data_IF_135563531943
#
_entry.id   IF_135563531943
#
_cell.length_a   1.000
_cell.length_b   1.000
_cell.length_c   1.000
_cell.angle_alpha   90.00
_cell.angle_beta   90.00
_cell.angle_gamma   90.00
#
_symmetry.space_group_name_H-M   'P 1'
#
loop_
_entity.id
_entity.type
_entity.pdbx_description
1 polymer ?
#
# COMPACT_ATOMS: atom_id res chain seq x y z
N UNK A 1 4.87 17.40 5.08
CA UNK A 1 5.73 18.03 4.06
C UNK A 1 6.98 17.81 4.28
N UNK A 2 7.85 17.75 3.06
CA UNK A 2 9.58 17.06 2.93
C UNK A 2 9.73 19.08 3.34
N UNK A 3 10.53 19.28 3.97
CA UNK A 3 11.41 20.62 4.05
C UNK A 3 12.30 20.85 2.94
N UNK A 4 13.03 19.81 2.22
CA UNK A 4 13.90 19.69 1.35
C UNK A 4 13.56 19.60 -0.22
N UNK A 5 12.19 19.69 -0.11
CA UNK A 5 10.95 19.88 -1.69
C UNK A 5 10.29 20.72 -1.93
N UNK A 6 8.93 20.98 -0.41
CA UNK A 6 8.23 21.60 -0.14
C UNK A 6 7.25 20.95 -0.93
N UNK A 7 7.23 19.34 -0.55
CA UNK A 7 6.20 18.55 -1.45
C UNK A 7 5.58 17.42 -0.42
N UNK A 8 4.72 16.68 -0.96
CA UNK A 8 4.62 15.66 0.09
C UNK A 8 5.16 14.45 0.26
N UNK A 9 5.31 13.69 1.31
CA UNK A 9 6.31 12.58 1.35
C UNK A 9 5.74 11.71 0.03
N UNK A 10 4.37 11.58 -0.22
CA UNK A 10 3.96 10.68 -0.74
C UNK A 10 4.26 10.74 -2.15
N UNK A 11 3.42 11.93 -2.87
CA UNK A 11 4.16 12.54 -4.09
C UNK A 11 5.56 12.15 -4.46
N UNK A 12 6.82 12.57 -3.66
CA UNK A 12 7.91 12.64 -3.63
C UNK A 12 8.38 10.88 -3.94
N UNK A 13 7.97 9.98 -3.22
CA UNK A 13 8.04 8.59 -3.44
C UNK A 13 7.49 7.90 -4.44
N UNK A 14 6.14 8.38 -4.70
CA UNK A 14 5.70 7.58 -5.75
C UNK A 14 6.14 7.65 -7.62
N UNK A 15 6.45 9.13 -7.47
CA UNK A 15 7.57 9.53 -8.14
C UNK A 15 8.93 9.27 -8.63
N UNK A 16 9.61 9.11 -7.19
CA UNK A 16 11.01 8.12 -7.07
C UNK A 16 10.63 6.56 -7.91
N UNK A 17 9.51 6.37 -7.22
CA UNK A 17 9.53 4.61 -7.59
C UNK A 17 8.76 4.32 -9.01
N UNK A 18 8.03 5.56 -9.88
CA UNK A 18 8.02 5.73 -10.94
C UNK A 18 9.23 5.35 -11.44
N UNK A 19 10.48 6.37 -11.39
CA UNK A 19 11.44 6.80 -11.56
C UNK A 19 12.39 5.41 -11.98
N UNK A 20 12.57 4.54 -10.77
CA UNK A 20 12.97 3.71 -10.72
C UNK A 20 12.82 2.45 -11.71
N UNK A 21 11.17 2.11 -11.59
CA UNK A 21 10.84 1.64 -12.69
C UNK A 21 10.85 1.64 -14.06
N UNK A 22 10.76 2.73 -14.36
CA UNK A 22 11.01 3.74 -15.70
C UNK A 22 12.42 2.74 -16.20
N UNK A 23 13.72 3.16 -15.29
CA UNK A 23 14.84 3.00 -15.79
C UNK A 23 15.28 1.50 -15.82
N UNK A 24 14.61 0.45 -15.04
CA UNK A 24 14.41 -1.03 -15.38
C UNK A 24 13.28 -1.48 -16.54
N UNK A 25 12.35 -0.84 -17.43
CA UNK A 25 11.34 -1.59 -18.14
C UNK A 25 11.08 -0.85 -18.95
N UNK A 26 11.60 0.87 -18.89
CA UNK A 26 11.29 1.95 -20.16
C UNK A 26 11.93 1.30 -20.94
N UNK A 27 11.40 1.59 -22.22
CA UNK A 27 12.14 1.64 -23.41
C UNK A 27 11.63 2.32 -24.39
N UNK A 28 11.70 2.45 -25.80
CA UNK A 28 11.18 3.00 -27.25
C UNK A 28 9.47 2.64 -26.72
N UNK A 29 8.93 1.04 -26.28
CA UNK A 29 7.77 0.87 -26.54
C UNK A 29 7.05 0.80 -25.61
N UNK A 30 7.79 1.29 -23.93
CA UNK A 30 7.45 1.01 -23.09
C UNK A 30 7.42 2.29 -21.86
N UNK A 31 6.25 3.41 -21.87
CA UNK A 31 6.74 4.65 -20.88
C UNK A 31 5.34 3.84 -19.53
N UNK A 32 6.60 4.45 -18.65
CA UNK A 32 6.11 4.27 -17.19
C UNK A 32 6.00 5.72 -16.48
N UNK A 33 5.13 6.06 -16.41
CA UNK A 33 4.72 7.32 -15.68
C UNK A 33 3.56 7.13 -14.40
N UNK A 34 3.89 8.29 -13.67
CA UNK A 34 2.53 7.86 -12.15
C UNK A 34 1.79 8.91 -12.40
N UNK A 35 0.07 8.88 -11.64
CA UNK A 35 -0.46 9.30 -11.13
C UNK A 35 -1.25 9.71 -9.40
N UNK A 36 -1.41 10.60 -8.95
CA UNK A 36 -2.17 10.35 -7.76
C UNK A 36 -3.57 10.86 -7.86
N UNK A 37 -4.35 9.57 -6.49
CA UNK A 37 -5.57 9.83 -6.87
C UNK A 37 -6.14 11.05 -6.37
N UNK A 38 -5.38 11.30 -5.07
CA UNK A 38 -5.75 12.86 -4.96
C UNK A 38 -4.75 13.72 -5.32
N UNK A 39 -5.07 14.92 -5.86
CA UNK A 39 -4.11 16.15 -6.49
C UNK A 39 -3.55 16.00 -7.88
N UNK A 40 -2.42 16.43 -7.91
CA UNK A 40 -1.19 16.52 -9.51
C UNK A 40 -0.57 15.69 -8.70
N UNK A 41 0.13 15.14 -10.68
CA UNK A 41 -0.66 14.84 -11.59
C UNK A 41 -2.52 13.94 -11.09
N UNK A 42 -2.86 14.29 -11.84
CA UNK A 42 -4.15 13.83 -11.69
C UNK A 42 -4.34 12.25 -12.66
N UNK A 43 -4.47 10.96 -12.08
CA UNK A 43 -5.44 9.77 -13.15
C UNK A 43 -6.02 10.73 -14.89
N UNK A 44 -6.82 11.50 -14.39
CA UNK A 44 -7.09 11.69 -15.78
C UNK A 44 -6.43 11.98 -17.07
N UNK A 45 -5.68 13.43 -16.08
CA UNK A 45 -4.61 14.01 -16.98
C UNK A 45 -3.36 13.00 -17.90
N UNK A 46 -3.53 11.93 -16.17
CA UNK A 46 -2.41 10.75 -17.09
C UNK A 46 -2.89 10.09 -18.42
N UNK A 47 -3.90 9.56 -18.08
CA UNK A 47 -4.29 8.88 -18.68
C UNK A 47 -4.47 9.42 -20.34
N UNK A 48 -5.07 10.95 -20.09
CA UNK A 48 -5.01 11.70 -21.59
C UNK A 48 -3.79 11.98 -21.95
N UNK A 49 -2.73 12.09 -21.01
CA UNK A 49 -1.07 12.28 -22.01
C UNK A 49 -0.70 10.82 -22.50
N UNK A 50 -1.21 9.69 -22.23
CA UNK A 50 -0.42 8.56 -22.15
C UNK A 50 -1.26 8.21 -23.92
N UNK A 51 -2.18 8.55 -23.93
CA UNK A 51 -3.19 8.21 -24.94
C UNK A 51 -2.73 8.99 -26.30
N UNK A 52 -2.69 10.49 -25.71
CA UNK A 52 -1.83 11.93 -26.55
C UNK A 52 -0.51 11.37 -27.28
N UNK A 53 0.39 10.62 -26.74
CA UNK A 53 1.83 9.90 -27.09
C UNK A 53 1.27 8.30 -27.40
N UNK A 54 -0.01 7.66 -28.35
CA UNK A 54 -0.11 6.58 -28.98
C UNK A 54 -0.08 5.70 -28.24
N UNK A 55 -0.45 5.50 -26.51
CA UNK A 55 -0.11 4.20 -25.92
C UNK A 55 -1.79 3.77 -25.73
N UNK A 56 -2.04 2.68 -26.74
CA UNK A 56 -3.14 1.72 -27.47
C UNK A 56 -3.34 0.77 -25.79
N UNK A 57 -2.10 0.77 -25.24
CA UNK A 57 -2.53 -0.59 -24.21
C UNK A 57 -1.73 0.17 -22.44
N UNK A 58 -2.77 0.46 -21.62
CA UNK A 58 -2.69 1.19 -20.57
C UNK A 58 -2.81 -0.47 -19.38
N UNK A 59 -1.70 -0.27 -18.34
CA UNK A 59 -1.64 -0.85 -16.83
C UNK A 59 -1.86 -0.22 -16.23
N UNK A 60 -2.53 -0.14 -15.13
CA UNK A 60 -2.67 0.66 -13.86
C UNK A 60 -2.41 -0.23 -12.70
N UNK A 61 -1.28 0.01 -12.24
CA UNK A 61 -0.67 -0.46 -10.57
C UNK A 61 -1.44 0.44 -9.61
N UNK A 62 -2.32 0.21 -8.91
CA UNK A 62 -2.48 1.32 -7.49
C UNK A 62 -1.34 0.09 -6.39
N UNK A 63 -0.87 1.71 -5.94
CA UNK A 63 0.36 1.13 -4.84
C UNK A 63 -0.76 1.00 -3.45
N UNK A 64 -1.43 -0.31 -3.34
CA UNK A 64 -1.97 -0.42 -2.72
C UNK A 64 -1.94 -1.81 -2.44
N UNK A 65 -1.03 -2.80 -1.58
CA UNK A 65 -0.97 -4.03 -1.70
C UNK A 65 -2.21 -4.80 -1.52
N UNK A 66 -2.97 -4.62 -0.07
CA UNK A 66 -3.81 -4.49 0.04
C UNK A 66 -5.00 -3.74 -0.53
N UNK A 67 -6.27 -4.71 -1.29
CA UNK A 67 -7.31 -4.14 -1.69
C UNK A 67 -8.54 -3.57 -0.32
N UNK A 68 -8.76 -2.13 -0.75
CA UNK A 68 -10.23 -1.90 0.34
C UNK A 68 -10.91 -1.12 -0.96
N UNK A 69 -12.08 -0.80 -0.26
CA UNK A 69 -13.00 0.07 -1.23
C UNK A 69 -12.63 1.71 -1.15
N UNK A 70 -11.80 1.80 0.12
CA UNK A 70 -11.55 2.97 0.55
C UNK A 70 -10.13 3.75 -0.32
N UNK A 71 -9.38 2.66 -0.93
CA UNK A 71 -8.68 2.87 -1.94
C UNK A 71 -8.34 2.23 -3.00
N UNK A 72 -7.73 0.78 -3.48
CA UNK A 72 -7.77 -0.04 -4.77
C UNK A 72 -9.03 0.66 -5.49
N UNK A 73 -10.38 0.55 -5.19
CA UNK A 73 -11.57 0.89 -5.40
C UNK A 73 -11.75 2.45 -6.17
N UNK A 74 -11.22 3.13 -5.10
CA UNK A 74 -11.13 4.66 -5.09
C UNK A 74 -10.53 5.08 -6.88
N UNK A 75 -9.29 4.37 -7.03
CA UNK A 75 -8.49 4.12 -8.13
C UNK A 75 -8.92 3.64 -9.08
N UNK A 76 -9.67 2.62 -9.21
CA UNK A 76 -10.60 1.81 -10.76
C UNK A 76 -11.44 3.01 -11.07
N UNK A 77 -12.46 3.51 -9.42
CA UNK A 77 -13.92 4.44 -10.24
C UNK A 77 -12.75 5.43 -10.59
N UNK A 78 -12.10 6.16 -10.35
CA UNK A 78 -11.88 7.33 -11.36
C UNK A 78 -10.47 7.02 -12.76
N UNK A 79 -10.04 5.51 -12.80
CA UNK A 79 -10.07 5.42 -14.42
C UNK A 79 -10.78 5.19 -14.93
N UNK A 80 -12.26 4.44 -14.53
CA UNK A 80 -13.30 4.18 -15.42
C UNK A 80 -14.09 5.80 -15.82
N UNK A 81 -14.00 6.29 -14.80
CA UNK A 81 -14.55 7.64 -14.94
C UNK A 81 -13.81 7.95 -16.33
N UNK A 82 -12.57 8.48 -15.96
CA UNK A 82 -12.03 9.14 -17.25
C UNK A 82 -11.84 8.45 -18.45
N UNK A 83 -11.87 7.18 -18.69
CA UNK A 83 -12.22 6.27 -19.70
C UNK A 83 -13.85 6.70 -20.34
N UNK A 84 -14.80 6.76 -19.52
CA UNK A 84 -16.01 6.84 -19.77
C UNK A 84 -16.35 8.19 -20.87
N UNK A 85 -15.35 8.92 -20.70
CA UNK A 85 -15.54 10.33 -21.28
C UNK A 85 -14.39 10.48 -22.77
N UNK A 86 -13.82 9.66 -23.00
CA UNK A 86 -13.20 9.42 -24.45
C UNK A 86 -13.98 8.42 -25.62
N UNK A 87 -14.14 9.37 -26.68
CA UNK A 87 -15.05 8.71 -27.92
C UNK A 87 -14.11 7.14 -28.05
N UNK A 88 -12.65 7.39 -27.95
CA UNK A 88 -11.64 6.12 -28.24
C UNK A 88 -11.06 5.67 -27.11
N UNK A 89 -10.69 4.52 -26.59
CA UNK A 89 -10.24 4.42 -25.39
C UNK A 89 -9.24 2.95 -25.51
N UNK A 90 -8.14 3.35 -24.72
CA UNK A 90 -7.40 2.04 -24.96
C UNK A 90 -7.56 1.06 -24.15
N UNK A 91 -7.19 0.11 -24.20
CA UNK A 91 -6.82 -1.13 -23.68
C UNK A 91 -6.50 -0.94 -22.34
N UNK A 92 -7.08 -1.67 -20.94
CA UNK A 92 -6.60 -1.10 -20.41
C UNK A 92 -6.66 -2.70 -18.92
N UNK A 93 -5.95 -2.87 -18.08
CA UNK A 93 -5.56 -3.89 -17.11
C UNK A 93 -5.48 -2.69 -16.22
N UNK A 94 -6.24 -3.08 -15.04
CA UNK A 94 -5.83 -3.10 -13.77
C UNK A 94 -5.75 -3.68 -12.86
N UNK A 95 -4.28 -3.73 -12.07
CA UNK A 95 -3.54 -4.74 -10.91
C UNK A 95 -4.68 -4.73 -9.69
N UNK A 96 -5.30 -5.75 -9.39
CA UNK A 96 -6.38 -5.81 -8.25
C UNK A 96 -5.71 -5.55 -7.39
N UNK A 97 -4.46 -6.40 -6.67
CA UNK A 97 -4.26 -6.61 -5.27
C UNK A 97 -2.76 -7.81 -5.09
N UNK A 98 -1.79 -7.12 -4.43
CA UNK A 98 -0.37 -8.29 -4.25
C UNK A 98 -0.07 -8.47 -3.01
N UNK A 99 -0.91 -8.52 -2.25
CA UNK A 99 -1.02 -8.19 -1.00
C UNK A 99 -0.43 -10.27 0.22
N UNK A 100 -0.42 -10.76 -1.03
CA UNK A 100 0.52 -12.18 -0.81
C UNK A 100 1.85 -12.09 -2.10
N UNK A 101 1.88 -11.08 -3.17
CA UNK A 101 3.12 -11.58 -3.77
C UNK A 101 3.98 -11.73 -3.42
N UNK A 102 5.27 -13.14 -3.76
CA UNK A 102 6.25 -13.84 -3.41
C UNK A 102 7.66 -12.10 -2.77
N UNK A 103 7.71 -11.82 -3.83
CA UNK A 103 8.73 -10.53 -4.12
C UNK A 103 8.29 -9.13 -3.25
N UNK A 104 6.62 -9.12 -3.09
CA UNK A 104 6.29 -8.15 -1.95
C UNK A 104 6.73 -8.29 -0.64
N UNK A 105 6.59 -9.58 -0.35
CA UNK A 105 6.34 -10.48 1.39
C UNK A 105 8.17 -10.27 1.40
N UNK A 106 8.55 -10.83 0.17
CA UNK A 106 10.47 -10.57 0.45
C UNK A 106 11.21 -9.13 1.00
N UNK A 107 10.39 -8.15 -0.30
CA UNK A 107 10.98 -6.61 0.38
C UNK A 107 10.29 -6.31 1.08
N UNK A 108 9.65 -6.89 1.91
CA UNK A 108 8.96 -6.41 3.33
C UNK A 108 9.87 -6.76 4.44
N UNK A 109 10.42 -8.34 4.02
CA UNK A 109 11.30 -8.72 4.95
C UNK A 109 12.37 -8.21 5.05
N UNK A 110 13.16 -8.14 3.51
CA UNK A 110 14.13 -7.25 3.97
C UNK A 110 14.79 -6.02 4.39
N UNK A 111 13.36 -5.25 4.79
CA UNK A 111 13.11 -3.92 5.03
C UNK A 111 13.75 -4.41 6.77
N UNK A 112 12.37 -5.19 7.43
CA UNK A 112 12.36 -5.19 8.59
C UNK A 112 13.93 -6.08 9.03
N UNK A 113 14.62 -6.99 8.09
CA UNK A 113 15.89 -7.09 8.40
C UNK A 113 17.03 -6.03 8.36
N UNK A 114 16.94 -5.25 7.87
CA UNK A 114 17.62 -3.87 7.32
C UNK A 114 17.14 -3.08 9.05
N UNK A 115 16.48 -2.77 9.28
CA UNK A 115 16.03 -2.51 10.93
C UNK A 115 16.48 -3.06 11.74
N UNK A 116 16.34 -4.22 11.73
CA UNK A 116 16.94 -5.17 12.87
C UNK A 116 18.20 -5.14 13.16
N UNK A 117 18.96 -5.00 11.87
CA UNK A 117 20.37 -5.42 11.93
C UNK A 117 21.10 -3.80 12.25
N UNK A 118 20.52 -2.67 12.55
CA UNK A 118 20.44 -1.37 12.57
C UNK A 118 20.40 -0.65 13.81
N UNK A 119 19.48 -1.83 14.42
CA UNK A 119 19.67 -1.28 16.37
C UNK A 119 20.42 -2.41 16.99
N UNK A 120 20.83 -2.11 18.01
CA UNK A 120 21.60 -2.33 19.19
C UNK A 120 20.85 -3.51 20.02
N UNK A 121 19.98 -3.82 19.99
CA UNK A 121 18.62 -4.71 20.93
C UNK A 121 17.92 -5.83 19.71
N UNK A 122 16.97 -6.90 20.34
CA UNK A 122 16.65 -7.54 19.62
C UNK A 122 15.21 -7.19 20.04
N UNK A 123 14.39 -7.30 19.05
CA UNK A 123 13.02 -7.40 19.60
C UNK A 123 12.54 -8.34 20.13
N UNK A 124 11.45 -8.28 20.66
CA UNK A 124 10.94 -9.51 21.79
C UNK A 124 9.33 -9.79 20.57
N UNK A 125 8.69 -8.45 19.82
CA UNK A 125 7.74 -8.83 19.07
C UNK A 125 7.56 -7.69 18.02
N UNK A 126 7.69 -7.91 16.64
CA UNK A 126 7.07 -7.12 15.68
C UNK A 126 5.40 -6.52 15.71
N UNK A 127 4.75 -5.33 15.33
CA UNK A 127 4.02 -5.04 15.49
C UNK A 127 3.87 -4.94 13.51
N UNK A 128 2.73 -5.55 12.96
CA UNK A 128 2.41 -5.13 11.76
C UNK A 128 1.40 -4.12 11.34
N UNK A 129 1.17 -2.84 11.76
CA UNK A 129 0.37 -1.93 11.94
C UNK A 129 -0.37 -1.46 10.70
N UNK A 130 -1.50 -1.60 10.64
CA UNK A 130 -2.35 -1.28 9.45
C UNK A 130 -2.65 -0.31 9.50
N UNK A 131 -3.38 0.71 8.67
CA UNK A 131 -4.56 1.75 8.97
C UNK A 131 -6.07 0.83 9.02
N UNK A 132 -6.47 1.02 10.42
CA UNK A 132 -7.77 1.05 10.11
C UNK A 132 -8.95 1.13 8.65
N UNK A 133 -9.97 0.56 8.95
CA UNK A 133 -11.39 0.96 8.35
C UNK A 133 -12.32 0.59 9.47
N UNK A 134 -13.79 1.54 8.98
CA UNK A 134 -14.71 0.68 9.57
C UNK A 134 -15.01 -0.48 9.90
N UNK A 135 -15.08 -1.10 10.76
CA UNK A 135 -15.95 -2.77 10.98
C UNK A 135 -17.08 -2.73 9.76
N UNK A 136 -18.10 -1.89 9.40
CA UNK A 136 -19.06 -2.24 8.70
C UNK A 136 -18.71 -2.15 7.41
N UNK A 137 -17.55 -1.60 6.72
CA UNK A 137 -16.59 -2.40 5.72
C UNK A 137 -16.75 -3.88 5.01
N UNK A 138 -15.70 -4.27 5.96
CA UNK A 138 -15.25 -5.73 6.16
C UNK A 138 -16.67 -6.49 6.18
N UNK A 139 -17.76 -6.14 7.16
CA UNK A 139 -19.55 -6.73 7.15
C UNK A 139 -20.14 -6.46 5.45
N UNK A 140 -19.78 -5.65 4.97
CA UNK A 140 -19.88 -5.32 3.72
C UNK A 140 -19.02 -6.75 2.15
N UNK A 141 -18.79 -7.06 2.98
CA UNK A 141 -17.40 -7.74 2.00
C UNK A 141 -16.23 -7.53 1.68
N UNK A 142 -16.04 -6.34 2.06
CA UNK A 142 -14.43 -5.45 2.14
C UNK A 142 -13.31 -6.71 2.08
N UNK A 143 -12.80 -7.30 1.52
CA UNK A 143 -11.23 -8.11 1.83
C UNK A 143 -10.19 -7.70 2.84
N UNK A 144 -10.21 -6.21 2.72
CA UNK A 144 -9.01 -5.82 3.25
C UNK A 144 -8.69 -6.39 4.59
N UNK A 145 -9.32 -6.59 5.58
CA UNK A 145 -9.00 -7.22 7.05
C UNK A 145 -8.28 -8.31 6.50
N UNK A 146 -8.53 -9.61 5.88
CA UNK A 146 -7.96 -10.48 5.52
C UNK A 146 -6.58 -10.12 4.58
N UNK A 147 -6.65 -9.12 4.12
CA UNK A 147 -5.80 -9.43 3.32
C UNK A 147 -4.68 -8.76 3.66
N UNK A 148 -4.80 -7.96 4.98
CA UNK A 148 -3.76 -7.13 6.11
C UNK A 148 -3.11 -8.89 6.63
N UNK A 149 -4.28 -9.33 7.54
CA UNK A 149 -3.33 -10.95 8.22
C UNK A 149 -3.04 -11.94 7.50
N UNK A 150 -3.24 -11.82 6.00
CA UNK A 150 -2.79 -12.79 5.32
C UNK A 150 -1.21 -12.72 4.89
N UNK A 151 -0.99 -10.52 4.50
CA UNK A 151 0.10 -10.25 4.40
C UNK A 151 1.53 -11.03 5.86
N UNK A 152 0.82 -10.33 6.73
CA UNK A 152 1.40 -10.74 8.38
C UNK A 152 1.96 -12.08 8.34
N UNK A 153 0.30 -13.07 8.48
CA UNK A 153 1.27 -14.70 8.27
C UNK A 153 2.31 -15.09 7.46
N UNK A 154 1.70 -14.66 6.29
CA UNK A 154 2.71 -14.88 5.57
C UNK A 154 4.89 -14.12 5.51
N UNK A 155 4.55 -12.69 6.22
CA UNK A 155 5.67 -12.19 6.69
C UNK A 155 6.32 -13.11 7.91
N UNK A 156 5.40 -13.55 8.83
CA UNK A 156 5.45 -14.80 10.33
C UNK A 156 6.30 -16.10 9.78
N UNK A 157 5.62 -16.16 8.48
CA UNK A 157 6.78 -17.85 7.74
C UNK A 157 8.14 -17.21 7.46
N UNK A 158 8.10 -16.23 7.26
CA UNK A 158 9.67 -15.68 6.84
C UNK A 158 10.37 -15.39 8.16
N UNK A 159 10.06 -15.53 9.25
CA UNK A 159 11.17 -14.85 10.41
C UNK A 159 10.70 -16.30 11.86
N UNK A 160 11.99 -17.23 11.54
CA UNK A 160 11.34 -18.52 12.42
C UNK A 160 11.95 -17.85 14.31
N UNK A 161 12.54 -16.65 14.69
CA UNK A 161 12.66 -16.53 15.92
C UNK A 161 12.26 -15.09 16.24
N UNK A 162 11.18 -14.44 15.81
CA UNK A 162 10.67 -13.54 16.51
C UNK A 162 9.08 -13.42 15.45
N UNK A 163 8.16 -13.24 16.61
CA UNK A 163 6.34 -13.42 16.23
C UNK A 163 6.19 -11.89 15.70
N UNK A 164 5.09 -11.99 15.25
CA UNK A 164 4.70 -10.86 13.90
C UNK A 164 3.60 -10.70 14.44
N UNK A 165 2.67 -10.18 14.61
CA UNK A 165 1.09 -9.30 14.85
C UNK A 165 0.63 -8.24 14.10
N UNK A 166 -0.87 -8.55 13.68
CA UNK A 166 -1.46 -8.00 13.05
C UNK A 166 -2.20 -6.84 14.10
N UNK A 167 -2.03 -5.37 13.74
CA UNK A 167 -2.76 -4.61 13.87
C UNK A 167 -3.22 -3.41 13.38
N UNK A 168 -4.60 -2.66 13.81
CA UNK A 168 -5.04 -1.82 13.19
C UNK A 168 -4.67 -0.46 14.01
N UNK A 169 -4.70 0.81 13.40
CA UNK A 169 -4.76 2.24 13.95
C UNK A 169 -5.50 3.25 13.12
N UNK A 170 -5.33 4.29 13.59
CA UNK A 170 -5.69 5.79 13.17
C UNK A 170 -7.17 5.32 12.74
N UNK A 171 -8.40 4.89 13.79
CA UNK A 171 -9.18 4.99 14.22
C UNK A 171 -10.05 6.68 14.79
N UNK A 172 -11.28 6.76 14.03
CA UNK A 172 -11.31 7.81 14.66
C UNK A 172 -13.32 8.02 14.45
N UNK A 173 -14.01 8.92 15.22
CA UNK A 173 -15.35 8.89 15.58
C UNK A 173 -16.10 7.92 16.13
N UNK A 174 -17.62 7.82 15.92
CA UNK A 174 -17.99 6.74 17.16
C UNK A 174 -18.33 5.70 17.10
N UNK A 175 -17.89 5.21 15.36
CA UNK A 175 -17.69 4.19 14.43
C UNK A 175 -16.84 2.61 14.92
N UNK A 176 -17.36 1.54 15.09
CA UNK A 176 -16.58 0.45 15.51
C UNK A 176 -15.63 0.63 14.06
N UNK A 177 -14.42 0.15 14.49
CA UNK A 177 -13.28 -0.49 13.45
C UNK A 177 -12.76 -1.50 13.59
N UNK A 178 -11.71 -2.27 12.41
CA UNK A 178 -11.24 -3.26 12.58
C UNK A 178 -10.56 -3.28 13.77
N UNK A 179 -10.19 -4.20 14.41
CA UNK A 179 -9.26 -4.97 15.53
C UNK A 179 -8.10 -5.77 15.24
N UNK A 180 -7.43 -6.26 16.16
CA UNK A 180 -6.79 -5.21 17.31
C UNK A 180 -6.54 -4.17 17.10
N UNK A 181 -7.07 -3.21 17.79
CA UNK A 181 -6.32 -1.86 18.21
C UNK A 181 -4.78 -1.24 17.99
N UNK A 182 -3.91 -0.68 17.06
CA UNK A 182 -2.29 -0.46 17.89
C UNK A 182 -2.32 -0.32 19.02
N UNK A 183 -2.77 0.91 19.61
CA UNK A 183 -2.94 1.36 21.02
C UNK A 183 -3.47 0.56 22.07
N UNK A 184 -4.72 0.10 22.09
CA UNK A 184 -4.76 -0.96 23.23
C UNK A 184 -3.60 -2.25 22.95
N UNK A 185 -3.57 -2.86 21.95
CA UNK A 185 -2.46 -3.58 22.07
C UNK A 185 -0.78 -3.17 22.32
N UNK A 186 -0.41 -1.88 22.54
CA UNK A 186 0.17 -1.47 22.84
C UNK A 186 0.09 -1.24 24.31
N UNK A 187 -0.67 -0.78 25.02
CA UNK A 187 -0.89 -0.51 26.45
C UNK A 187 -0.95 -2.19 27.23
N UNK A 188 -0.98 -2.95 26.36
CA UNK A 188 -1.33 -4.66 26.71
C UNK A 188 -0.04 -5.28 27.18
N UNK A 189 0.85 -4.89 26.11
CA UNK A 189 2.36 -6.14 26.15
C UNK A 189 3.27 -5.64 26.99
N UNK A 190 3.61 -4.43 27.80
CA UNK A 190 4.14 -4.47 28.82
C UNK A 190 3.91 -6.12 30.08
N UNK A 191 2.50 -6.06 30.29
CA UNK A 191 1.79 -6.81 31.36
C UNK A 191 2.30 -8.38 30.83
N UNK A 192 2.41 -8.55 29.34
CA UNK A 192 2.82 -9.70 28.55
C UNK A 192 4.34 -10.36 28.61
N UNK A 193 4.83 -9.21 29.44
CA UNK A 193 6.85 -9.04 29.69
C UNK A 193 7.22 -9.36 28.07
N UNK A 194 6.45 -8.03 27.41
CA UNK A 194 7.24 -7.75 26.23
C UNK A 194 8.24 -6.18 26.33
N UNK A 195 9.46 -6.48 26.24
CA UNK A 195 10.01 -5.30 26.38
C UNK A 195 10.79 -4.58 25.10
N UNK A 196 10.97 -4.90 24.33
CA UNK A 196 11.79 -4.65 23.20
C UNK A 196 10.53 -4.73 21.89
N UNK A 197 10.02 -3.48 21.30
CA UNK A 197 8.90 -3.99 20.21
C UNK A 197 9.37 -3.06 18.98
N UNK A 198 9.47 -3.62 17.81
CA UNK A 198 8.89 -3.07 16.56
C UNK A 198 8.27 -2.94 16.20
N UNK A 199 7.47 -1.37 15.42
CA UNK A 199 6.22 -1.62 14.72
C UNK A 199 6.66 -0.91 13.56
#
# INVERSE_FOLDING_TARGET
WRKDTNESPLLYFTRGQAKKLNSKIGNENVIVDFAMRYGNPSIKSKINSLKDLGCENIIILPLYPQYAAATTATVCDEVYRSLMGMRWQPNLQIIPHYESEPLYINALKKSIDKKVESINWKPDLIISSYHGIPKKYFDKGDPYHCYCHKTTRLMKEKFSSIDIETTFQSRFGPQEWLTPYTDKTLESLPKKGVKNLLV
#
